data_IF_123962469015
#
_entry.id   IF_123962469015
#
_cell.length_a   1.000
_cell.length_b   1.000
_cell.length_c   1.000
_cell.angle_alpha   90.00
_cell.angle_beta   90.00
_cell.angle_gamma   90.00
#
_symmetry.space_group_name_H-M   'P 1'
#
loop_
_entity.id
_entity.type
_entity.pdbx_description
1 polymer ?
#
# COMPACT_ATOMS: atom_id res chain seq x y z
N UNK A 1 -4.42 -6.52 -3.88
CA UNK A 1 -5.38 -6.44 -3.71
C UNK A 1 -5.87 -5.43 -3.95
N UNK A 2 -5.92 -4.12 -3.69
CA UNK A 2 -5.99 -2.60 -3.82
C UNK A 2 -6.05 -2.25 -5.71
N UNK A 3 -4.51 -3.01 -5.98
CA UNK A 3 -4.66 -2.47 -7.53
C UNK A 3 -6.04 -3.76 -8.57
N UNK A 4 -6.24 -5.01 -7.89
CA UNK A 4 -7.08 -5.82 -8.43
C UNK A 4 -8.65 -5.29 -8.02
N UNK A 5 -9.00 -4.35 -7.23
CA UNK A 5 -10.35 -3.98 -6.35
C UNK A 5 -10.48 -2.57 -7.54
N UNK A 6 -8.88 -1.65 -8.30
CA UNK A 6 -9.53 -0.92 -8.60
C UNK A 6 -9.16 -0.67 -10.36
N UNK A 7 -9.31 -2.20 -10.46
CA UNK A 7 -8.52 -2.71 -12.18
C UNK A 7 -7.42 -1.62 -12.90
N UNK A 8 -6.53 -1.83 -11.45
CA UNK A 8 -5.21 -0.98 -11.87
C UNK A 8 -4.22 -1.40 -11.92
N UNK A 9 -2.94 -0.99 -12.96
CA UNK A 9 -1.57 -1.26 -13.66
C UNK A 9 -1.04 -1.14 -11.80
N UNK A 10 -0.06 -1.52 -12.23
CA UNK A 10 0.17 -2.27 -10.22
C UNK A 10 1.88 -1.94 -11.15
N UNK A 11 2.82 -1.20 -10.55
CA UNK A 11 4.26 -1.49 -10.83
C UNK A 11 4.92 -0.76 -9.51
N UNK A 12 5.72 -2.18 -9.41
CA UNK A 12 6.64 -2.42 -8.10
C UNK A 12 7.80 -1.73 -8.39
N UNK A 13 8.96 -1.73 -7.30
CA UNK A 13 10.53 -1.42 -7.06
C UNK A 13 10.60 -0.52 -8.23
N UNK A 14 9.74 0.58 -8.47
CA UNK A 14 10.06 1.69 -9.57
C UNK A 14 11.07 2.70 -8.74
N UNK A 15 12.69 2.66 -9.48
CA UNK A 15 13.61 3.28 -9.03
C UNK A 15 13.98 4.56 -9.75
N UNK A 16 12.82 5.20 -9.87
CA UNK A 16 13.16 6.82 -10.23
C UNK A 16 11.69 7.10 -11.06
N UNK A 17 11.60 8.71 -11.13
CA UNK A 17 10.25 9.34 -11.75
C UNK A 17 9.73 8.64 -12.89
N UNK A 18 8.29 8.90 -13.62
CA UNK A 18 8.05 8.32 -14.37
C UNK A 18 9.03 8.61 -15.89
N UNK A 19 9.50 8.18 -16.77
CA UNK A 19 10.21 8.56 -18.06
C UNK A 19 9.38 9.27 -18.55
N UNK A 20 8.02 8.51 -19.42
CA UNK A 20 7.34 9.71 -19.69
C UNK A 20 5.38 9.83 -18.68
N UNK A 21 4.87 10.68 -19.19
CA UNK A 21 3.41 10.41 -19.03
C UNK A 21 2.47 10.19 -19.53
N UNK A 22 2.87 10.21 -20.79
CA UNK A 22 1.94 10.30 -21.84
C UNK A 22 2.63 9.48 -23.21
N UNK A 23 3.07 7.83 -23.44
CA UNK A 23 2.57 6.66 -22.38
C UNK A 23 2.92 7.01 -21.56
N UNK A 24 2.51 6.63 -20.01
CA UNK A 24 3.14 6.56 -18.52
C UNK A 24 4.06 5.11 -18.60
N UNK A 25 5.15 5.84 -18.60
CA UNK A 25 6.54 4.68 -18.58
C UNK A 25 7.52 4.92 -17.50
N UNK A 26 7.30 3.89 -16.61
CA UNK A 26 8.00 3.72 -15.68
C UNK A 26 9.37 2.91 -15.74
N UNK A 27 10.30 3.07 -14.96
CA UNK A 27 11.89 1.94 -14.87
C UNK A 27 11.55 1.75 -13.07
N UNK A 28 11.87 0.16 -13.51
CA UNK A 28 11.91 -0.50 -12.19
C UNK A 28 12.98 -1.55 -12.06
N UNK A 29 13.65 -1.95 -11.36
CA UNK A 29 14.60 -3.28 -11.27
C UNK A 29 13.73 -4.21 -11.17
N UNK A 30 14.80 -5.41 -11.63
CA UNK A 30 14.34 -6.30 -12.45
C UNK A 30 15.49 -7.67 -11.97
N UNK A 31 15.15 -8.74 -11.56
CA UNK A 31 16.41 -9.98 -11.62
C UNK A 31 17.23 -9.63 -10.36
N UNK A 32 16.46 -9.63 -9.42
CA UNK A 32 16.92 -9.24 -7.98
C UNK A 32 18.23 -8.08 -8.27
N UNK A 33 17.69 -6.52 -8.57
CA UNK A 33 18.64 -5.80 -9.04
C UNK A 33 19.74 -5.85 -10.32
N UNK A 34 19.76 -6.68 -10.60
CA UNK A 34 20.85 -7.47 -12.15
C UNK A 34 20.06 -7.02 -13.03
N UNK A 35 19.24 -6.12 -13.65
CA UNK A 35 18.44 -5.60 -14.70
C UNK A 35 17.45 -4.10 -13.82
N UNK A 36 17.74 -3.24 -15.01
CA UNK A 36 16.16 -2.12 -14.88
C UNK A 36 15.31 -2.68 -16.02
N UNK A 37 14.25 -2.60 -15.88
CA UNK A 37 13.24 -2.51 -16.86
C UNK A 37 12.28 -1.24 -17.09
N UNK A 38 11.41 -1.08 -18.26
CA UNK A 38 10.49 0.20 -18.69
C UNK A 38 9.38 -0.30 -18.61
N UNK A 39 8.71 -0.43 -18.30
CA UNK A 39 7.38 -0.69 -18.31
C UNK A 39 6.15 0.57 -18.69
N UNK A 40 5.59 0.29 -19.75
CA UNK A 40 4.57 0.98 -20.07
C UNK A 40 2.89 0.38 -18.94
N UNK A 41 2.32 1.10 -18.53
CA UNK A 41 0.79 1.04 -17.86
C UNK A 41 -0.15 2.01 -18.55
N UNK A 42 -1.12 1.21 -18.65
CA UNK A 42 -2.43 1.64 -20.16
C UNK A 42 -2.92 1.62 -19.57
N UNK A 43 -3.03 1.38 -17.81
CA UNK A 43 -4.85 1.51 -17.25
C UNK A 43 -5.29 3.17 -16.67
N UNK A 44 -5.78 3.18 -16.91
CA UNK A 44 -6.91 4.49 -15.72
C UNK A 44 -5.83 4.64 -15.09
N UNK A 45 -6.21 4.16 -14.07
CA UNK A 45 -5.67 3.97 -12.28
C UNK A 45 -4.25 3.54 -12.48
N UNK A 46 -3.00 3.98 -11.98
CA UNK A 46 -2.16 3.37 -12.02
C UNK A 46 -1.20 3.85 -10.76
N UNK A 47 -0.67 2.31 -10.30
CA UNK A 47 -0.57 2.70 -8.77
C UNK A 47 1.21 2.07 -8.65
N UNK A 48 2.25 2.67 -8.35
CA UNK A 48 3.27 2.88 -8.40
C UNK A 48 3.89 2.74 -6.70
N UNK A 49 4.51 1.44 -6.59
CA UNK A 49 5.71 1.13 -5.34
C UNK A 49 7.08 2.14 -5.82
N UNK A 50 7.02 2.95 -5.24
CA UNK A 50 8.38 3.57 -5.12
C UNK A 50 9.49 2.28 -4.38
N UNK A 51 10.77 2.22 -4.84
CA UNK A 51 11.57 1.58 -4.15
C UNK A 51 12.71 2.91 -3.26
N UNK A 52 12.87 2.12 -2.07
CA UNK A 52 13.77 2.52 -1.11
C UNK A 52 14.70 4.10 -2.11
N UNK A 53 14.88 5.08 -1.01
CA UNK A 53 15.64 6.27 -1.69
C UNK A 53 15.47 6.53 -3.33
N UNK A 54 14.81 6.25 -3.94
CA UNK A 54 14.24 6.46 -5.55
C UNK A 54 13.67 7.96 -5.78
N UNK A 55 13.05 8.64 -4.77
CA UNK A 55 12.11 10.19 -4.61
C UNK A 55 13.14 11.11 -3.74
N UNK A 56 13.91 11.52 -3.60
CA UNK A 56 14.03 12.95 -2.64
C UNK A 56 13.37 13.65 -2.43
N UNK A 57 13.25 14.12 -0.55
CA UNK A 57 12.47 14.90 -0.46
C UNK A 57 12.51 16.09 -1.12
N UNK A 58 11.77 16.64 -1.96
CA UNK A 58 11.66 17.78 -2.20
C UNK A 58 10.62 18.80 -1.98
N UNK A 59 10.89 19.89 -1.36
CA UNK A 59 9.66 20.79 -0.20
C UNK A 59 9.17 21.95 -1.23
N UNK A 60 8.10 21.69 -1.45
CA UNK A 60 7.17 23.04 -1.96
C UNK A 60 6.63 23.10 -1.04
N UNK A 61 6.41 24.74 -1.34
CA UNK A 61 5.27 25.61 -0.43
C UNK A 61 4.10 25.24 -1.03
N UNK A 62 2.88 24.75 -0.08
CA UNK A 62 1.23 24.74 -0.85
C UNK A 62 0.65 24.58 0.64
N UNK A 63 -0.41 25.07 0.63
CA UNK A 63 -1.55 24.93 1.69
C UNK A 63 -2.32 23.93 1.50
N UNK A 64 -2.31 22.95 2.27
CA UNK A 64 -3.34 21.76 2.22
C UNK A 64 -4.39 21.89 3.26
N UNK A 65 -6.14 21.34 2.56
CA UNK A 65 -6.69 21.64 3.67
C UNK A 65 -6.63 20.37 4.02
N UNK A 66 -7.30 20.44 5.43
CA UNK A 66 -7.13 18.98 6.14
C UNK A 66 -9.03 18.58 6.12
N UNK A 67 -9.24 17.50 5.77
CA UNK A 67 -10.15 16.59 5.55
C UNK A 67 -10.41 15.58 6.47
N UNK A 68 -11.72 15.60 7.51
CA UNK A 68 -12.07 14.43 8.46
C UNK A 68 -12.35 12.98 8.02
N UNK A 69 -11.56 11.96 8.41
CA UNK A 69 -11.83 10.91 7.28
C UNK A 69 -11.99 10.39 8.91
N UNK A 70 -13.28 9.54 8.83
CA UNK A 70 -13.77 8.46 9.62
C UNK A 70 -14.09 7.28 9.05
N UNK A 71 -13.28 6.15 8.82
CA UNK A 71 -13.70 4.73 8.15
C UNK A 71 -14.00 3.76 8.92
N UNK A 72 -15.64 3.25 8.54
CA UNK A 72 -16.17 2.24 9.71
C UNK A 72 -15.20 1.11 9.53
N UNK A 73 -14.96 0.84 10.79
CA UNK A 73 -14.22 -1.02 10.49
C UNK A 73 -15.11 -2.24 10.11
N UNK A 74 -15.17 -2.64 9.54
CA UNK A 74 -15.42 -3.73 9.57
C UNK A 74 -15.52 -5.12 10.36
N UNK A 75 -16.92 -5.40 11.04
CA UNK A 75 -17.03 -6.40 12.49
C UNK A 75 -15.86 -7.52 11.70
N UNK A 76 -14.89 -7.64 12.71
CA UNK A 76 -14.68 -8.90 12.60
C UNK A 76 -15.29 -9.88 12.73
N UNK A 77 -15.25 -11.02 12.29
CA UNK A 77 -15.80 -12.71 11.86
C UNK A 77 -15.16 -13.16 13.39
N UNK A 78 -14.66 -12.67 13.99
CA UNK A 78 -14.44 -13.47 15.32
C UNK A 78 -15.64 -13.39 16.44
N UNK A 79 -16.13 -14.77 16.65
CA UNK A 79 -16.87 -14.50 17.23
C UNK A 79 -16.39 -15.07 18.87
N UNK A 80 -16.17 -14.80 20.02
CA UNK A 80 -15.45 -15.38 20.89
C UNK A 80 -16.77 -16.47 21.25
N UNK A 81 -16.26 -17.68 21.59
CA UNK A 81 -17.08 -19.00 21.28
C UNK A 81 -17.05 -18.92 23.11
N UNK A 82 -15.54 -19.20 23.90
CA UNK A 82 -15.85 -18.75 25.31
C UNK A 82 -14.78 -18.61 25.48
N UNK A 83 -15.12 -17.21 27.22
CA UNK A 83 -14.14 -17.22 27.91
C UNK A 83 -13.83 -18.15 29.18
N UNK A 84 -13.36 -19.13 29.17
CA UNK A 84 -12.87 -19.50 30.39
C UNK A 84 -11.80 -18.76 31.72
N UNK A 85 -13.30 -17.47 32.02
CA UNK A 85 -12.58 -17.00 33.29
C UNK A 85 -12.99 -18.14 34.45
N UNK A 86 -11.59 -18.85 35.18
CA UNK A 86 -12.54 -19.63 36.44
C UNK A 86 -12.89 -18.33 37.24
N UNK A 87 -14.33 -18.32 37.70
CA UNK A 87 -14.82 -17.64 38.44
C UNK A 87 -15.34 -18.25 39.43
N UNK A 88 -14.72 -18.68 41.14
CA UNK A 88 -15.05 -19.42 41.66
C UNK A 88 -14.86 -20.73 41.64
N UNK A 89 -13.72 -21.28 42.78
CA UNK A 89 -13.01 -21.56 43.73
C UNK A 89 -11.67 -21.40 44.19
N UNK A 90 -11.19 -20.67 45.14
CA UNK A 90 -9.89 -20.82 46.11
C UNK A 90 -10.02 -22.25 46.62
N UNK A 91 -9.27 -23.10 45.84
CA UNK A 91 -9.18 -24.41 46.44
C UNK A 91 -8.31 -24.28 47.59
N UNK A 92 -8.60 -24.80 48.85
CA UNK A 92 -8.25 -25.06 50.23
C UNK A 92 -8.22 -26.58 49.95
N UNK A 93 -7.24 -27.54 50.19
CA UNK A 93 -6.89 -28.55 50.14
C UNK A 93 -5.24 -28.61 50.34
#
# INVERSE_FOLDING_TARGET
LLAVGLNAGYASNVVAEPSNTSPFTVKRSAFTNKAFEMIAINTDVKIIGLAKNSFGVKEQQGSATPETFTPSLASSGITVDSVDKVTGKVTIA
#
